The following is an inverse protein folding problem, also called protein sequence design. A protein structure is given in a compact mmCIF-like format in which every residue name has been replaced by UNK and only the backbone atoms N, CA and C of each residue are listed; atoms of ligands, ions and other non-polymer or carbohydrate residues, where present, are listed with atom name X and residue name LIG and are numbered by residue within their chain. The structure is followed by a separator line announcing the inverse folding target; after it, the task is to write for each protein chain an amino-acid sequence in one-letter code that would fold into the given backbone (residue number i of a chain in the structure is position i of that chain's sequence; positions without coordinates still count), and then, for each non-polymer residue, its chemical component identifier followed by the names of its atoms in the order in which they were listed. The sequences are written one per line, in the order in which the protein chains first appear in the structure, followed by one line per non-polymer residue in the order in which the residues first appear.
data_IF_491753692254
#
_entry.id   IF_491753692254
#
_cell.length_a   1.000
_cell.length_b   1.000
_cell.length_c   1.000
_cell.angle_alpha   90.00
_cell.angle_beta   90.00
_cell.angle_gamma   90.00
#
_symmetry.space_group_name_H-M   'P 1'
#
loop_
_entity.id
_entity.type
_entity.pdbx_description
1 polymer ?
#
# COMPACT_ATOMS: atom_id res chain seq x y z
N UNK A 1 6.12 22.56 -2.51
CA UNK A 1 6.78 21.71 -2.09
C UNK A 1 6.11 20.71 -1.63
N UNK A 2 6.63 19.04 -2.77
CA UNK A 2 5.26 17.79 -2.09
C UNK A 2 5.54 17.65 -0.83
N UNK A 3 4.09 17.94 -0.11
CA UNK A 3 3.69 17.10 1.21
C UNK A 3 4.67 15.85 1.50
N UNK A 4 5.40 15.76 2.71
CA UNK A 4 6.35 15.02 3.11
C UNK A 4 5.84 13.95 3.80
N UNK A 5 6.11 12.46 4.07
CA UNK A 5 5.73 12.02 5.14
C UNK A 5 7.12 11.32 5.68
N UNK A 6 7.12 10.53 7.07
CA UNK A 6 7.79 9.81 7.30
C UNK A 6 7.23 8.67 8.57
N UNK A 7 7.51 7.55 9.00
CA UNK A 7 6.94 6.21 9.33
C UNK A 7 7.96 5.82 10.16
N UNK A 8 8.12 5.39 11.44
CA UNK A 8 8.57 4.59 11.63
C UNK A 8 7.89 3.13 12.36
N UNK A 9 8.81 2.11 11.67
CA UNK A 9 8.37 0.39 12.37
C UNK A 9 9.17 -0.13 13.02
N UNK A 10 9.54 -0.36 14.13
CA UNK A 10 10.07 -1.26 15.22
C UNK A 10 11.37 -0.60 15.22
N UNK A 11 12.54 -0.45 14.94
CA UNK A 11 14.16 -0.57 14.71
C UNK A 11 14.11 0.32 13.63
N UNK A 12 13.19 0.11 12.51
CA UNK A 12 13.28 0.72 11.30
C UNK A 12 12.50 1.98 10.86
N UNK A 13 12.75 2.53 9.70
CA UNK A 13 12.23 3.98 9.29
C UNK A 13 12.11 4.18 7.75
N UNK A 14 11.02 4.99 7.19
CA UNK A 14 10.82 5.37 5.79
C UNK A 14 10.70 6.64 5.86
N UNK A 15 11.06 7.13 5.06
CA UNK A 15 10.33 8.75 4.53
C UNK A 15 10.54 8.98 2.62
N UNK A 16 9.48 9.54 2.31
CA UNK A 16 9.45 10.42 1.32
C UNK A 16 8.72 11.50 0.76
N UNK A 17 7.96 11.56 0.02
CA UNK A 17 6.90 12.25 -0.12
C UNK A 17 5.73 12.08 -0.81
N UNK A 18 4.64 12.56 -0.88
CA UNK A 18 3.18 11.81 -1.60
C UNK A 18 3.00 12.30 -2.44
N UNK A 19 2.59 11.52 -3.41
CA UNK A 19 1.97 11.37 -4.63
C UNK A 19 0.44 11.06 -4.79
N UNK A 20 0.02 11.57 -5.87
CA UNK A 20 -1.65 11.18 -6.45
C UNK A 20 -1.66 10.72 -7.64
N UNK A 21 -1.96 9.10 -7.54
CA UNK A 21 -1.88 8.31 -8.74
C UNK A 21 -2.83 7.48 -8.68
N UNK A 22 -3.49 6.51 -9.79
CA UNK A 22 -3.95 5.61 -10.09
C UNK A 22 -3.65 4.03 -9.52
N UNK A 23 -3.94 3.89 -9.00
CA UNK A 23 -3.75 2.54 -8.09
C UNK A 23 -4.18 1.13 -8.85
N UNK A 24 -3.73 -0.12 -9.29
CA UNK A 24 -4.51 -1.11 -9.85
C UNK A 24 -4.31 -2.18 -8.69
N UNK A 25 -5.04 -2.78 -8.66
CA UNK A 25 -5.32 -4.17 -8.05
C UNK A 25 -5.09 -5.28 -9.18
N UNK A 26 -4.48 -6.49 -8.81
CA UNK A 26 -4.30 -8.07 -9.84
C UNK A 26 -3.45 -7.13 -10.95
N UNK A 27 -3.04 -8.77 -11.21
CA UNK A 27 -1.64 -9.10 -12.79
C UNK A 27 -2.46 -7.84 -14.20
N UNK A 28 -1.09 -7.31 -14.82
CA UNK A 28 -1.47 -6.87 -16.23
C UNK A 28 -1.95 -8.05 -16.54
N UNK A 29 -3.21 -7.40 -17.76
CA UNK A 29 -3.78 -7.66 -18.35
C UNK A 29 -5.04 -8.84 -17.94
N UNK A 30 -5.10 -9.24 -16.64
CA UNK A 30 -6.14 -9.16 -16.00
C UNK A 30 -7.81 -8.30 -15.64
N UNK A 31 -8.59 -8.57 -15.31
CA UNK A 31 -9.70 -7.89 -14.67
C UNK A 31 -9.31 -6.92 -13.51
N UNK A 32 -8.36 -5.82 -13.66
CA UNK A 32 -7.88 -5.20 -12.50
C UNK A 32 -9.45 -3.80 -12.05
N UNK A 33 -8.98 -4.15 -10.68
CA UNK A 33 -9.87 -3.03 -9.81
C UNK A 33 -8.80 -1.09 -9.89
N UNK A 34 -9.38 -0.62 -10.77
CA UNK A 34 -8.85 0.39 -10.74
C UNK A 34 -9.47 1.57 -10.11
N UNK A 35 -8.38 2.04 -9.24
CA UNK A 35 -8.82 3.16 -8.16
C UNK A 35 -8.10 4.43 -8.48
N UNK A 36 -8.67 5.24 -9.14
CA UNK A 36 -7.93 6.87 -9.73
C UNK A 36 -8.13 7.75 -8.57
N UNK A 37 -7.14 8.46 -8.70
CA UNK A 37 -6.69 9.66 -7.33
C UNK A 37 -6.59 9.20 -5.87
N UNK A 38 -5.40 8.26 -5.57
CA UNK A 38 -4.95 7.84 -4.60
C UNK A 38 -3.73 8.54 -4.02
N UNK A 39 -3.60 8.91 -2.73
CA UNK A 39 -2.78 9.32 -2.26
C UNK A 39 -1.73 8.33 -1.83
N UNK A 40 -0.63 8.30 -2.41
CA UNK A 40 0.54 7.47 -2.08
C UNK A 40 1.61 7.74 -1.59
N UNK A 41 2.58 6.56 -0.81
CA UNK A 41 3.91 7.81 -0.45
C UNK A 41 4.77 6.71 -1.05
N UNK A 42 5.72 7.62 -1.48
CA UNK A 42 6.57 7.55 -2.65
C UNK A 42 7.81 7.21 -1.48
N UNK A 43 8.50 6.04 -1.31
CA UNK A 43 9.80 6.57 -0.54
C UNK A 43 11.09 6.38 -1.15
N UNK A 44 11.97 7.60 -0.95
CA UNK A 44 13.31 7.96 -1.29
C UNK A 44 14.34 7.65 -0.22
N UNK A 45 13.62 7.20 0.49
CA UNK A 45 14.91 6.35 2.04
C UNK A 45 13.82 5.67 2.40
N UNK A 46 14.61 4.07 3.26
CA UNK A 46 13.98 3.41 3.54
C UNK A 46 15.17 2.69 4.57
N UNK A 47 14.76 1.95 5.78
CA UNK A 47 15.88 1.65 6.65
C UNK A 47 16.48 0.34 6.09
N UNK A 48 17.86 -0.08 5.69
CA UNK A 48 18.72 -1.01 5.25
C UNK A 48 18.39 -2.03 5.51
N UNK A 49 18.03 -2.29 6.58
CA UNK A 49 17.13 -4.05 6.57
C UNK A 49 16.49 -4.40 5.77
N UNK A 50 15.36 -3.58 5.04
CA UNK A 50 14.50 -3.34 3.95
C UNK A 50 15.73 -3.97 2.79
N UNK A 51 17.02 -3.58 2.64
CA UNK A 51 17.42 -3.61 1.11
C UNK A 51 17.63 -5.17 0.86
N UNK A 52 17.05 -6.17 1.49
CA UNK A 52 17.58 -7.61 1.50
C UNK A 52 16.01 -8.05 0.99
N UNK A 53 14.98 -7.55 1.36
CA UNK A 53 13.86 -8.45 1.63
C UNK A 53 13.26 -8.01 0.20
N UNK A 54 12.30 -9.38 -0.62
CA UNK A 54 12.07 -9.57 -1.73
C UNK A 54 10.52 -8.05 -1.66
N UNK A 55 10.36 -7.62 -0.51
CA UNK A 55 9.13 -6.80 -0.50
C UNK A 55 9.41 -5.36 -1.62
N UNK A 56 8.81 -4.75 -2.01
CA UNK A 56 8.54 -3.37 -2.72
C UNK A 56 7.93 -2.09 -2.27
N UNK A 57 7.14 -2.92 -1.18
CA UNK A 57 6.46 -1.66 -0.94
C UNK A 57 5.32 -2.33 0.26
N UNK A 58 4.50 -1.46 0.99
CA UNK A 58 3.37 -1.87 2.43
C UNK A 58 2.17 -0.98 1.62
N UNK A 59 1.30 -1.97 1.45
CA UNK A 59 -0.20 -1.36 1.15
C UNK A 59 -1.30 -1.36 2.68
N UNK A 60 -1.26 -0.03 3.02
CA UNK A 60 -1.97 0.17 4.49
C UNK A 60 -3.76 -0.30 4.00
N UNK A 61 -4.31 -1.19 4.65
CA UNK A 61 -5.88 -1.31 4.78
C UNK A 61 -6.45 -0.71 5.65
N UNK A 62 -5.91 -0.40 7.42
CA UNK A 62 -6.95 0.03 8.41
C UNK A 62 -7.35 1.19 7.25
N UNK A 63 -8.72 1.72 8.76
CA UNK A 63 -9.58 2.76 8.00
C UNK A 63 -8.49 4.22 8.34
N UNK A 64 -9.26 5.10 7.59
CA UNK A 64 -9.00 6.11 7.50
C UNK A 64 -8.94 6.96 9.11
N UNK A 65 -10.15 6.05 9.62
CA UNK A 65 -10.27 7.32 11.27
C UNK A 65 -9.69 6.76 12.19
N UNK A 66 -8.67 5.64 11.90
CA UNK A 66 -7.51 5.58 12.90
C UNK A 66 -6.03 6.27 12.36
N UNK A 67 -5.91 6.77 10.82
CA UNK A 67 -4.96 7.24 10.84
C UNK A 67 -4.33 8.81 11.34
N UNK A 68 -3.47 9.22 11.97
CA UNK A 68 -3.21 10.61 12.38
C UNK A 68 -3.07 11.21 11.52
N UNK A 69 -2.64 10.81 9.61
CA UNK A 69 -2.29 12.25 8.95
C UNK A 69 -3.63 12.07 8.20
N UNK A 70 -4.74 11.84 8.06
CA UNK A 70 -6.00 11.88 7.45
C UNK A 70 -5.88 11.54 5.71
N UNK A 71 -4.82 11.02 5.35
CA UNK A 71 -4.86 10.21 4.13
C UNK A 71 -5.57 8.47 4.09
N UNK A 72 -6.31 9.28 3.08
CA UNK A 72 -7.55 8.02 2.55
C UNK A 72 -7.06 6.54 2.37
N UNK A 73 -6.71 5.57 2.71
CA UNK A 73 -6.47 4.26 1.89
C UNK A 73 -6.88 3.90 1.01
N UNK A 74 -6.45 3.22 0.08
CA UNK A 74 -6.91 2.69 -1.11
C UNK A 74 -7.93 2.04 -1.11
N UNK A 75 -8.46 1.27 -0.60
CA UNK A 75 -9.81 0.54 -0.33
C UNK A 75 -10.84 1.28 -0.22
N UNK A 76 -10.65 2.38 0.94
CA UNK A 76 -11.62 3.37 1.39
C UNK A 76 -11.88 3.97 0.12
N UNK A 77 -11.08 4.46 -0.34
CA UNK A 77 -11.03 5.43 -1.77
C UNK A 77 -11.92 4.34 -2.87
N UNK A 78 -11.74 3.72 -2.78
CA UNK A 78 -12.63 2.48 -3.72
C UNK A 78 -13.74 1.90 -3.59
N UNK A 79 -14.08 2.09 -2.32
CA UNK A 79 -15.66 2.21 -1.68
C UNK A 79 -16.22 3.58 -1.74
N UNK A 80 -15.62 4.76 -1.36
CA UNK A 80 -16.17 6.30 -1.70
C UNK A 80 -16.70 6.27 -3.11
N UNK A 81 -15.65 5.67 -4.37
CA UNK A 81 -15.82 5.87 -5.80
C UNK A 81 -17.01 4.45 -6.29
N UNK A 82 -17.77 4.03 -5.26
CA UNK A 82 -19.08 3.09 -5.25
C UNK A 82 -18.13 1.70 -6.51
N UNK A 83 -16.78 1.18 -6.62
CA UNK A 83 -16.34 0.28 -7.26
C UNK A 83 -16.45 -0.89 -6.32
N UNK A 84 -16.34 -0.92 -5.27
CA UNK A 84 -16.33 -2.01 -4.08
C UNK A 84 -17.44 -2.06 -2.94
N UNK A 85 -17.82 -3.09 -2.75
CA UNK A 85 -18.75 -3.30 -1.45
C UNK A 85 -17.86 -2.70 -0.39
N UNK A 86 -17.88 -2.42 0.89
CA UNK A 86 -17.11 -2.17 2.02
C UNK A 86 -17.14 -3.56 3.05
N UNK A 87 -16.09 -4.60 2.40
CA UNK A 87 -15.80 -5.59 2.82
C UNK A 87 -14.98 -5.63 1.70
N UNK A 88 -13.89 -6.66 2.40
CA UNK A 88 -12.58 -7.77 1.47
C UNK A 88 -12.18 -8.27 2.58
N UNK A 89 -12.07 -9.95 1.80
CA UNK A 89 -11.54 -10.80 2.47
C UNK A 89 -9.88 -11.32 2.36
N UNK A 90 -9.46 -11.84 3.07
CA UNK A 90 -8.26 -12.47 2.84
C UNK A 90 -7.89 -13.78 2.20
N UNK A 91 -7.45 -14.21 1.78
CA UNK A 91 -7.31 -15.47 0.97
C UNK A 91 -5.72 -16.08 1.10
N UNK A 92 -5.40 -16.72 1.82
CA UNK A 92 -3.99 -17.11 2.35
C UNK A 92 -3.87 -18.47 1.88
N UNK A 93 -3.29 -19.06 0.79
CA UNK A 93 -3.19 -20.13 0.67
C UNK A 93 -1.82 -20.83 1.22
N UNK A 94 -1.37 -21.68 1.99
CA UNK A 94 0.12 -22.24 2.54
C UNK A 94 0.77 -22.78 1.07
N UNK A 95 1.83 -21.99 0.63
CA UNK A 95 2.80 -22.28 0.09
C UNK A 95 3.26 -23.39 0.15
N UNK A 96 3.56 -24.01 1.47
CA UNK A 96 4.55 -25.02 2.02
C UNK A 96 5.99 -24.38 2.46
N UNK A 97 7.29 -25.04 2.52
CA UNK A 97 8.54 -24.90 2.82
C UNK A 97 9.06 -24.87 1.45
N UNK A 98 9.04 -23.78 0.40
CA UNK A 98 9.26 -23.69 -0.53
C UNK A 98 9.63 -22.16 -0.89
N UNK A 99 11.21 -22.02 -0.88
CA UNK A 99 11.67 -20.81 -0.76
C UNK A 99 11.24 -19.86 -2.78
N UNK A 100 10.43 -18.70 -2.27
CA UNK A 100 9.95 -18.30 -3.61
C UNK A 100 10.80 -16.92 -3.33
N UNK A 101 11.98 -16.98 -4.52
CA UNK A 101 12.61 -16.10 -5.12
C UNK A 101 11.54 -15.32 -5.90
N UNK A 102 11.21 -14.60 -5.73
CA UNK A 102 10.40 -13.37 -6.33
C UNK A 102 11.49 -12.42 -7.52
#
# INVERSE_FOLDING_TARGET
MPERWSIQYGTGSAEGFYGNDTVRFGDVGTNQLIVPGCQIGQADKIAEFFAGHPIDGVLGMSFSALSNRGVVPVFERAYKLNLVDPVFTVYMKSAGYREFFC
#
